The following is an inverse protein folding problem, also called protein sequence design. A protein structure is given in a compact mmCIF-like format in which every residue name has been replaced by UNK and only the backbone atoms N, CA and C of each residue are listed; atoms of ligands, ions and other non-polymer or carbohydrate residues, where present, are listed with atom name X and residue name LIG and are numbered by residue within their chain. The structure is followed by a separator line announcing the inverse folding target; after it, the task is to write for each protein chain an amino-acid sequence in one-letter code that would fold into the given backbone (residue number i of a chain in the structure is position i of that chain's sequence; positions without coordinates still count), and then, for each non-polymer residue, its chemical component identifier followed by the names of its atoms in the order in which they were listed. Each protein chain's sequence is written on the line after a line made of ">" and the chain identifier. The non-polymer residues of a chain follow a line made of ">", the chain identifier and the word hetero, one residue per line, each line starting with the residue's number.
data_IF_022531359933
#
_entry.id   IF_022531359933
#
_cell.length_a   1.000
_cell.length_b   1.000
_cell.length_c   1.000
_cell.angle_alpha   90.00
_cell.angle_beta   90.00
_cell.angle_gamma   90.00
#
_symmetry.space_group_name_H-M   'P 1'
#
loop_
_entity.id
_entity.type
_entity.pdbx_description
1 polymer ?
#
# COMPACT_ATOMS: atom_id res chain seq x y z
N UNK A 1 -3.32 -6.29 -3.12
CA UNK A 1 -4.21 -5.88 -1.84
C UNK A 1 -4.05 -6.95 -0.59
N UNK A 2 -5.55 -7.80 -1.23
CA UNK A 2 -5.50 -8.87 -0.28
C UNK A 2 -4.07 -9.67 0.38
N UNK A 3 -3.17 -10.23 -0.52
CA UNK A 3 -2.31 -10.67 0.12
C UNK A 3 -1.78 -9.71 0.35
N UNK A 4 -1.30 -8.30 0.87
CA UNK A 4 -0.87 -7.36 1.67
C UNK A 4 -1.60 -7.22 2.70
N UNK A 5 -2.36 -7.32 2.68
CA UNK A 5 -3.55 -7.49 3.80
C UNK A 5 -3.20 -8.76 4.54
N UNK A 6 -2.32 -9.43 4.39
CA UNK A 6 -2.57 -10.91 5.45
C UNK A 6 -0.92 -10.60 6.61
N UNK A 7 -0.55 -9.48 6.16
CA UNK A 7 0.78 -9.45 6.85
C UNK A 7 0.94 -7.73 7.64
N UNK A 8 -0.52 -6.85 7.05
CA UNK A 8 -0.20 -6.01 8.34
C UNK A 8 -1.65 -5.99 7.86
N UNK A 9 -2.94 -4.96 8.69
CA UNK A 9 -4.02 -5.14 9.47
C UNK A 9 -4.53 -4.36 8.29
N UNK A 10 -5.86 -4.77 7.76
CA UNK A 10 -6.35 -4.26 6.60
C UNK A 10 -6.55 -2.90 6.51
N UNK A 11 -6.80 -2.50 7.48
CA UNK A 11 -7.38 -1.15 7.22
C UNK A 11 -6.29 0.51 7.42
N UNK A 12 -4.94 -0.54 7.98
CA UNK A 12 -3.75 0.37 8.19
C UNK A 12 -3.47 0.65 6.08
N UNK A 13 -3.23 -0.69 5.59
CA UNK A 13 -3.22 -0.91 4.20
C UNK A 13 -3.81 0.03 3.54
N UNK A 14 -4.94 0.20 3.40
CA UNK A 14 -6.46 0.49 2.56
C UNK A 14 -6.02 2.51 3.00
N UNK A 15 -5.49 2.90 4.31
CA UNK A 15 -5.12 3.70 4.87
C UNK A 15 -4.13 4.45 3.74
N UNK A 16 -3.02 3.97 4.01
CA UNK A 16 -1.63 4.58 3.09
C UNK A 16 -1.56 3.93 1.84
N UNK A 17 -3.19 2.94 1.19
CA UNK A 17 -3.01 3.17 -0.34
C UNK A 17 -3.91 4.50 -0.49
N UNK A 18 -4.88 5.21 0.33
CA UNK A 18 -5.67 6.44 0.06
C UNK A 18 -4.44 7.79 -0.01
N UNK A 19 -3.20 7.20 1.12
CA UNK A 19 -2.25 8.36 0.92
C UNK A 19 -1.59 8.63 -0.36
N UNK A 20 -1.43 7.51 -0.38
CA UNK A 20 -0.49 7.30 -1.44
C UNK A 20 -1.05 7.86 -2.83
N UNK A 21 -2.58 7.27 -3.14
CA UNK A 21 -3.11 8.24 -4.38
C UNK A 21 -3.17 9.26 -3.92
N UNK A 22 -3.94 10.08 -3.30
CA UNK A 22 -3.35 11.22 -2.55
C UNK A 22 -2.23 12.50 -2.96
N UNK A 23 -0.98 11.40 -2.72
CA UNK A 23 0.56 11.84 -3.26
C UNK A 23 0.84 11.55 -4.60
N UNK A 24 -0.23 11.34 -5.40
CA UNK A 24 -0.15 10.88 -7.20
C UNK A 24 1.01 9.50 -6.95
N UNK A 25 1.63 8.88 -6.04
CA UNK A 25 2.38 7.21 -6.29
C UNK A 25 1.85 6.76 -7.68
N UNK A 26 2.72 5.95 -8.25
CA UNK A 26 3.14 5.49 -9.38
C UNK A 26 2.34 3.98 -9.03
N UNK A 27 1.52 2.94 -9.26
CA UNK A 27 1.17 1.89 -8.97
C UNK A 27 1.18 0.93 -10.16
N UNK A 28 0.91 -0.02 -10.30
CA UNK A 28 1.31 -1.35 -10.84
C UNK A 28 2.89 -1.70 -11.55
N UNK A 29 3.17 -2.95 -12.27
CA UNK A 29 4.12 -3.09 -12.38
C UNK A 29 5.18 -2.20 -12.40
N UNK A 30 5.42 -0.80 -12.77
CA UNK A 30 6.44 0.22 -12.68
C UNK A 30 5.76 0.95 -11.93
N UNK A 31 5.38 0.72 -10.71
CA UNK A 31 5.29 2.34 -9.46
C UNK A 31 6.15 2.05 -8.85
N UNK A 32 5.64 2.93 -7.60
CA UNK A 32 6.89 2.85 -6.35
C UNK A 32 6.56 2.14 -5.50
N UNK A 33 7.25 1.92 -4.52
CA UNK A 33 7.05 0.69 -3.62
C UNK A 33 6.59 1.07 -2.48
N UNK A 34 6.24 0.01 -1.57
CA UNK A 34 5.75 -0.02 -0.05
C UNK A 34 6.67 -1.23 0.99
N UNK A 35 7.11 -0.70 1.49
CA UNK A 35 7.71 -1.42 2.57
C UNK A 35 7.38 -1.74 3.81
N UNK A 36 6.67 -2.85 4.01
CA UNK A 36 6.50 -3.28 5.46
C UNK A 36 7.64 -4.10 6.42
N UNK A 37 7.52 -3.36 7.80
CA UNK A 37 8.71 -3.51 8.69
C UNK A 37 7.66 -4.28 10.10
N UNK A 38 8.54 -5.26 10.93
CA UNK A 38 7.93 -6.25 12.07
C UNK A 38 7.31 -5.08 13.32
#
# INVERSE_FOLDING_TARGET
>A
LMLVSTFCEREKVLAAYREAVRLRFRFFSYGDCMLLLP
#
